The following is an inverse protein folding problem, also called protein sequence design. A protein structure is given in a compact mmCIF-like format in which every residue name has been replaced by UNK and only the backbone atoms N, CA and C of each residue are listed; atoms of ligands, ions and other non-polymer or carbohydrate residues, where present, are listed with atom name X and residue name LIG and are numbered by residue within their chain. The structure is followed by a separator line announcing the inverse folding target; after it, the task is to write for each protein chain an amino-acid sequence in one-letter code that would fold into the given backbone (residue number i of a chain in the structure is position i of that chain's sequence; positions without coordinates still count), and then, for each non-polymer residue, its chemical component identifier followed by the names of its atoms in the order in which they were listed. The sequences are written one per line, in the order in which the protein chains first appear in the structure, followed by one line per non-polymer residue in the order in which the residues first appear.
data_IF_211500209140
#
_entry.id   IF_211500209140
#
_cell.length_a   1.000
_cell.length_b   1.000
_cell.length_c   1.000
_cell.angle_alpha   90.00
_cell.angle_beta   90.00
_cell.angle_gamma   90.00
#
_symmetry.space_group_name_H-M   'P 1'
#
loop_
_entity.id
_entity.type
_entity.pdbx_description
1 polymer ?
#
# COMPACT_ATOMS: atom_id res chain seq x y z
N UNK A 1 68.96 -37.98 -39.98
CA UNK A 1 67.57 -38.79 -39.29
C UNK A 1 66.47 -37.66 -40.13
N UNK A 2 65.47 -38.89 -40.77
CA UNK A 2 64.51 -38.57 -41.89
C UNK A 2 63.27 -37.85 -41.15
N UNK A 3 62.80 -37.00 -42.33
CA UNK A 3 61.11 -37.17 -42.66
C UNK A 3 60.18 -35.63 -43.03
N UNK A 4 60.11 -35.14 -43.71
CA UNK A 4 59.12 -35.82 -44.61
C UNK A 4 57.57 -35.36 -44.89
N UNK A 5 57.38 -33.89 -45.11
CA UNK A 5 55.59 -34.25 -45.78
C UNK A 5 54.62 -34.19 -45.23
N UNK A 6 53.62 -33.53 -44.80
CA UNK A 6 51.98 -33.86 -45.74
C UNK A 6 50.96 -32.87 -45.24
N UNK A 7 50.55 -32.11 -46.18
CA UNK A 7 49.31 -31.37 -45.59
C UNK A 7 47.95 -32.49 -45.88
N UNK A 8 47.03 -32.46 -44.59
CA UNK A 8 45.28 -32.89 -44.95
C UNK A 8 44.21 -31.65 -44.22
N UNK A 9 43.39 -31.19 -44.98
CA UNK A 9 42.53 -31.22 -44.67
C UNK A 9 41.48 -31.26 -43.69
N UNK A 10 40.69 -30.36 -43.48
CA UNK A 10 39.37 -29.23 -43.11
C UNK A 10 38.64 -30.92 -42.19
N UNK A 11 37.96 -30.24 -40.86
CA UNK A 11 36.75 -30.24 -40.04
C UNK A 11 36.19 -29.70 -39.38
N UNK A 12 35.42 -29.26 -40.04
CA UNK A 12 34.51 -28.51 -38.85
C UNK A 12 33.28 -29.39 -37.81
N UNK A 13 33.40 -28.94 -36.68
CA UNK A 13 31.97 -28.75 -36.14
C UNK A 13 31.54 -27.84 -35.40
N UNK A 14 30.38 -26.97 -35.84
CA UNK A 14 29.60 -26.88 -34.75
C UNK A 14 29.37 -26.39 -33.60
N UNK A 15 28.77 -25.42 -32.93
CA UNK A 15 27.96 -25.18 -31.75
C UNK A 15 28.63 -24.14 -31.03
N UNK A 16 28.21 -23.07 -30.29
CA UNK A 16 27.17 -22.73 -29.96
C UNK A 16 27.24 -21.35 -29.40
N UNK A 17 26.34 -20.58 -30.12
CA UNK A 17 26.31 -19.22 -29.63
C UNK A 17 25.30 -19.39 -28.11
N UNK A 18 25.72 -19.25 -26.95
CA UNK A 18 25.41 -18.82 -25.84
C UNK A 18 25.12 -16.97 -25.81
N UNK A 19 23.78 -16.77 -26.65
CA UNK A 19 23.58 -15.57 -26.42
C UNK A 19 23.05 -15.30 -25.10
N UNK A 20 23.01 -15.08 -23.68
CA UNK A 20 22.56 -15.18 -22.45
C UNK A 20 22.06 -13.55 -22.85
N UNK A 21 20.20 -13.56 -23.38
CA UNK A 21 19.10 -13.22 -23.34
C UNK A 21 18.90 -13.20 -22.01
N UNK A 22 19.46 -12.23 -21.38
CA UNK A 22 18.54 -11.36 -19.97
C UNK A 22 17.23 -10.95 -19.85
N UNK A 23 16.54 -11.76 -20.21
CA UNK A 23 14.69 -11.76 -20.28
C UNK A 23 14.52 -11.19 -18.92
N UNK A 24 14.78 -9.30 -18.84
CA UNK A 24 14.09 -8.26 -18.17
C UNK A 24 12.80 -9.02 -17.87
N UNK A 25 12.17 -10.04 -17.25
CA UNK A 25 11.10 -9.62 -16.16
C UNK A 25 10.22 -8.66 -15.94
N UNK A 26 9.78 -7.57 -16.85
CA UNK A 26 9.24 -6.51 -16.59
C UNK A 26 7.63 -6.94 -15.81
N UNK A 27 7.99 -6.96 -14.18
CA UNK A 27 6.60 -7.42 -13.79
C UNK A 27 5.68 -6.22 -14.02
N UNK A 28 5.05 -6.72 -14.92
CA UNK A 28 3.03 -5.91 -14.97
C UNK A 28 3.05 -5.92 -13.76
N UNK A 29 2.84 -4.37 -12.93
CA UNK A 29 2.39 -4.39 -11.63
C UNK A 29 0.77 -4.21 -12.31
N UNK A 30 -0.02 -5.44 -12.06
CA UNK A 30 -1.79 -4.83 -12.04
C UNK A 30 -1.96 -3.97 -11.27
N UNK A 31 -2.52 -2.91 -12.17
CA UNK A 31 -3.80 -1.71 -11.66
C UNK A 31 -4.09 -2.37 -10.93
N UNK A 32 -4.41 -2.99 -10.06
CA UNK A 32 -5.86 -3.13 -9.01
C UNK A 32 -6.69 -2.09 -9.17
N UNK A 33 -7.39 -2.03 -9.22
CA UNK A 33 -8.59 -0.73 -10.14
C UNK A 33 -8.34 0.40 -8.47
N UNK A 34 -7.47 1.25 -8.60
CA UNK A 34 -7.46 1.97 -7.39
C UNK A 34 -9.22 2.39 -6.93
N UNK A 35 -9.35 1.48 -6.07
CA UNK A 35 -11.16 2.24 -5.45
C UNK A 35 -10.61 3.80 -4.29
N UNK A 36 -10.98 4.65 -4.69
CA UNK A 36 -11.20 5.39 -4.04
C UNK A 36 -11.94 5.97 -2.79
N UNK A 37 -12.27 6.26 -1.81
CA UNK A 37 -13.61 6.30 -1.02
C UNK A 37 -14.11 7.58 -0.19
N UNK A 38 -15.48 7.22 -0.22
CA UNK A 38 -15.90 8.39 0.30
C UNK A 38 -16.37 8.84 1.74
N UNK A 39 -15.60 9.40 2.45
CA UNK A 39 -16.00 9.55 3.85
C UNK A 39 -17.39 10.92 3.69
N UNK A 40 -18.81 10.83 4.57
CA UNK A 40 -19.65 11.50 4.61
C UNK A 40 -20.42 11.65 5.74
N UNK A 41 -21.52 12.59 6.71
CA UNK A 41 -21.96 12.71 7.34
C UNK A 41 -21.40 12.17 8.84
N UNK A 42 -20.25 12.85 8.57
CA UNK A 42 -19.43 12.65 10.21
C UNK A 42 -19.62 13.80 10.83
N UNK A 43 -20.12 13.94 12.43
CA UNK A 43 -19.58 15.19 12.51
C UNK A 43 -17.98 16.08 13.05
N UNK A 44 -17.31 15.25 12.95
CA UNK A 44 -15.77 15.31 12.83
C UNK A 44 -15.82 16.05 11.65
N UNK A 45 -15.87 17.37 10.92
CA UNK A 45 -15.83 17.91 9.57
C UNK A 45 -14.65 17.80 8.93
N UNK A 46 -13.40 17.50 9.23
CA UNK A 46 -12.24 17.19 9.17
C UNK A 46 -12.39 16.12 8.17
N UNK A 47 -12.67 15.15 8.81
CA UNK A 47 -12.85 13.34 7.79
C UNK A 47 -13.93 13.40 6.67
N UNK A 48 -14.79 14.25 6.72
CA UNK A 48 -15.39 14.32 5.64
C UNK A 48 -14.76 14.48 4.31
N UNK A 49 -15.09 14.17 3.06
CA UNK A 49 -14.26 14.06 1.66
C UNK A 49 -14.16 12.45 1.00
N UNK A 50 -13.39 12.97 0.23
CA UNK A 50 -12.84 11.81 -0.96
C UNK A 50 -11.53 11.56 0.08
N UNK A 51 -11.68 9.87 -0.24
CA UNK A 51 -9.98 9.57 0.10
C UNK A 51 -8.85 8.77 -0.41
N UNK A 52 -7.81 8.85 -1.56
CA UNK A 52 -7.41 8.20 -2.62
C UNK A 52 -6.33 7.11 -1.65
N UNK A 53 -6.62 5.98 -2.92
CA UNK A 53 -5.51 4.67 -1.92
C UNK A 53 -4.64 4.91 -1.97
N UNK A 54 -3.60 5.03 -1.41
CA UNK A 54 -1.76 4.48 -0.88
C UNK A 54 -1.52 3.48 -1.55
N UNK A 55 -0.45 3.28 -2.02
CA UNK A 55 0.08 1.74 -2.45
C UNK A 55 0.60 1.44 -0.63
N UNK A 56 0.47 0.17 -0.04
CA UNK A 56 0.35 -0.34 0.87
C UNK A 56 2.07 -0.99 1.46
N UNK A 57 2.80 -0.67 0.53
CA UNK A 57 4.07 -0.56 0.95
C UNK A 57 5.10 0.63 0.93
N UNK A 58 4.35 1.77 0.72
CA UNK A 58 4.84 3.02 0.88
C UNK A 58 4.35 3.54 2.09
N UNK A 59 5.22 4.24 2.98
CA UNK A 59 4.78 4.74 4.73
C UNK A 59 4.24 5.80 3.83
N UNK A 60 2.76 6.83 4.38
CA UNK A 60 2.43 7.36 4.24
C UNK A 60 3.33 8.70 4.74
N UNK A 61 3.46 10.09 4.10
CA UNK A 61 4.29 11.50 5.05
C UNK A 61 3.63 11.80 5.99
N UNK A 62 2.15 11.76 6.17
CA UNK A 62 1.49 11.87 7.39
C UNK A 62 1.69 11.12 8.67
N UNK A 63 1.27 9.83 8.32
CA UNK A 63 2.03 8.54 9.70
C UNK A 63 3.10 9.06 9.53
N UNK A 64 4.37 9.00 8.86
CA UNK A 64 6.16 9.39 9.47
C UNK A 64 6.20 10.89 10.16
N UNK A 65 5.10 11.67 9.64
CA UNK A 65 5.60 12.60 10.90
C UNK A 65 5.18 12.48 12.21
N UNK A 66 3.59 11.89 11.80
CA UNK A 66 3.28 11.64 13.53
C UNK A 66 3.61 10.84 14.47
N UNK A 67 4.61 9.51 13.71
CA UNK A 67 5.56 9.13 14.34
C UNK A 67 6.49 9.81 14.65
N UNK A 68 6.97 10.87 14.23
CA UNK A 68 7.96 11.68 14.77
C UNK A 68 7.76 12.74 15.85
N UNK A 69 6.68 13.02 15.83
CA UNK A 69 6.25 13.98 16.67
C UNK A 69 6.01 12.96 17.94
N UNK A 70 5.61 12.19 18.23
CA UNK A 70 5.08 10.95 18.93
C UNK A 70 6.51 10.64 19.55
N UNK A 71 8.07 10.71 19.16
CA UNK A 71 8.98 10.30 19.33
C UNK A 71 9.11 8.43 19.43
N UNK A 72 8.56 8.01 18.33
CA UNK A 72 8.26 6.46 17.92
C UNK A 72 8.40 6.28 16.76
N UNK A 73 9.46 4.99 16.78
CA UNK A 73 10.04 4.45 15.72
C UNK A 73 9.09 4.25 14.48
N UNK A 74 9.36 4.97 12.85
CA UNK A 74 8.17 4.39 12.12
C UNK A 74 8.17 3.34 11.76
N UNK A 75 9.04 2.82 11.25
CA UNK A 75 9.38 1.79 10.53
C UNK A 75 8.94 0.29 11.38
N UNK A 76 9.02 0.45 12.24
CA UNK A 76 8.04 -0.45 13.69
C UNK A 76 7.25 -0.29 13.73
N UNK A 77 6.31 0.95 13.84
CA UNK A 77 5.03 1.62 14.11
C UNK A 77 4.01 0.75 12.75
N UNK A 78 4.88 1.44 11.68
CA UNK A 78 4.50 0.67 10.01
C UNK A 78 4.03 -0.79 10.26
N UNK A 79 5.01 -1.67 10.16
CA UNK A 79 4.96 -2.92 10.29
C UNK A 79 4.24 -3.34 11.71
N UNK A 80 3.65 -3.05 12.66
CA UNK A 80 2.97 -2.81 13.73
C UNK A 80 1.61 -3.04 13.23
N UNK A 81 1.35 -2.03 12.59
CA UNK A 81 -0.36 -1.33 12.01
C UNK A 81 -0.51 -1.92 10.90
N UNK A 82 0.45 -1.90 9.76
CA UNK A 82 0.01 -2.57 8.47
C UNK A 82 0.63 -3.41 8.49
N UNK A 83 -0.56 -4.36 7.41
CA UNK A 83 -0.26 -5.76 6.60
C UNK A 83 0.43 -5.72 5.17
N UNK A 84 0.66 -4.64 4.90
CA UNK A 84 1.16 -4.48 3.36
C UNK A 84 0.85 -4.98 2.99
N UNK A 85 -0.18 -4.88 2.90
CA UNK A 85 -1.38 -5.64 1.48
C UNK A 85 -2.67 -4.45 1.83
N UNK A 86 -3.59 -4.89 2.08
CA UNK A 86 -4.81 -3.00 2.58
C UNK A 86 -4.27 -1.92 2.26
N UNK A 87 -4.57 -1.00 1.39
CA UNK A 87 -4.72 -0.29 1.06
C UNK A 87 -5.00 1.12 1.81
N UNK A 88 -3.61 2.03 2.92
CA UNK A 88 -4.24 2.81 3.29
C UNK A 88 -5.05 4.23 2.25
N UNK A 89 -5.98 4.57 2.85
CA UNK A 89 -6.62 6.05 2.65
C UNK A 89 -6.34 7.23 2.84
N UNK A 90 -5.77 8.08 1.72
CA UNK A 90 -5.68 9.70 2.05
C UNK A 90 -6.41 10.40 1.86
N UNK A 91 -7.36 11.84 2.78
CA UNK A 91 -7.42 12.58 1.93
C UNK A 91 -6.30 13.97 1.32
N UNK A 92 -6.94 15.10 0.60
CA UNK A 92 -6.04 16.13 0.88
C UNK A 92 -5.81 17.26 1.90
N UNK A 93 -6.43 16.82 2.99
CA UNK A 93 -6.01 17.58 4.27
C UNK A 93 -4.90 16.70 5.03
N UNK A 94 -4.85 15.56 4.74
CA UNK A 94 -4.36 14.44 5.33
C UNK A 94 -4.66 13.51 6.57
N UNK A 95 -6.14 13.67 6.84
CA UNK A 95 -6.87 12.82 7.02
C UNK A 95 -6.52 11.22 6.71
N UNK A 96 -6.62 10.76 7.28
CA UNK A 96 -6.66 8.79 6.65
C UNK A 96 -7.44 8.00 7.48
N UNK A 97 -7.76 7.03 6.55
CA UNK A 97 -8.48 5.57 6.67
C UNK A 97 -7.93 4.68 6.92
N UNK A 98 -7.78 3.61 7.95
CA UNK A 98 -6.73 2.29 7.40
C UNK A 98 -7.27 1.29 8.43
N UNK A 99 -7.08 0.31 7.75
CA UNK A 99 -6.97 -1.35 8.76
C UNK A 99 -5.86 -1.63 10.04
N UNK A 100 -6.24 -1.61 10.64
CA UNK A 100 -4.89 -2.27 12.13
C UNK A 100 -5.22 -3.19 11.83
N UNK A 101 -3.97 -3.85 11.85
CA UNK A 101 -3.79 -5.16 11.78
C UNK A 101 -3.88 -5.86 13.41
N UNK A 102 -3.24 -4.84 14.47
CA UNK A 102 -3.17 -5.58 15.96
C UNK A 102 -4.71 -5.45 16.71
N UNK A 103 -5.79 -4.68 15.99
CA UNK A 103 -6.99 -4.71 16.56
C UNK A 103 -8.05 -5.28 15.72
N UNK A 104 -7.52 -5.73 15.06
CA UNK A 104 -8.46 -5.87 13.14
C UNK A 104 -9.72 -5.17 13.29
N UNK A 105 -9.24 -3.71 13.39
CA UNK A 105 -10.16 -2.58 13.59
C UNK A 105 -10.21 -1.69 11.80
N UNK A 106 -11.06 -1.17 11.11
CA UNK A 106 -10.81 0.02 10.38
C UNK A 106 -10.83 1.27 11.48
N UNK A 107 -9.99 2.41 10.97
CA UNK A 107 -9.85 3.47 11.68
C UNK A 107 -10.06 4.59 10.78
N UNK A 108 -10.94 5.85 11.10
CA UNK A 108 -10.39 6.71 10.63
C UNK A 108 -10.31 8.21 11.29
N UNK A 109 -8.72 8.52 11.27
CA UNK A 109 -8.40 9.83 11.73
C UNK A 109 -7.85 10.76 11.12
N UNK A 110 -8.29 12.12 12.08
CA UNK A 110 -8.13 13.31 11.42
C UNK A 110 -6.82 13.76 11.18
N UNK A 111 -6.52 15.39 10.74
CA UNK A 111 -5.60 15.56 10.02
C UNK A 111 -4.05 15.58 11.13
N UNK A 112 -4.78 15.71 12.44
CA UNK A 112 -3.58 15.62 13.61
C UNK A 112 -3.41 14.58 13.58
N UNK A 113 -3.37 13.22 13.12
CA UNK A 113 -3.21 11.90 13.56
C UNK A 113 -4.18 11.17 14.78
N UNK A 114 -5.09 11.99 15.25
CA UNK A 114 -5.77 11.64 16.06
C UNK A 114 -7.11 10.82 15.76
N UNK A 115 -7.33 9.53 16.02
CA UNK A 115 -8.14 8.51 15.74
C UNK A 115 -9.63 8.73 16.41
N UNK A 116 -10.93 8.89 15.60
CA UNK A 116 -12.41 9.02 15.96
C UNK A 116 -13.05 8.66 15.91
N UNK A 117 -12.91 7.43 14.54
CA UNK A 117 -13.93 6.72 14.49
C UNK A 117 -13.00 4.97 14.21
N UNK A 118 -13.53 4.19 15.06
CA UNK A 118 -13.20 2.48 14.36
C UNK A 118 -14.38 1.86 14.05
N UNK A 119 -14.62 0.97 13.54
CA UNK A 119 -15.05 -0.76 13.35
C UNK A 119 -14.29 -1.56 13.15
N UNK A 120 -15.06 -2.95 13.85
CA UNK A 120 -14.26 -4.42 13.74
C UNK A 120 -14.76 -4.73 12.29
N UNK A 121 -13.91 -4.64 11.51
CA UNK A 121 -14.21 -5.34 10.16
C UNK A 121 -12.93 -6.19 9.13
N UNK A 122 -12.95 -7.07 9.00
CA UNK A 122 -11.35 -7.64 8.49
C UNK A 122 -11.52 -7.86 6.66
N UNK A 123 -12.93 -7.47 6.08
CA UNK A 123 -12.53 -6.72 4.79
C UNK A 123 -11.64 -6.34 3.61
N UNK A 124 -11.48 -6.29 3.13
CA UNK A 124 -10.14 -5.51 2.11
C UNK A 124 -10.62 -4.06 2.11
N UNK A 125 -11.91 -3.48 2.47
CA UNK A 125 -12.38 -2.38 2.17
C UNK A 125 -13.04 -1.52 3.78
N UNK A 126 -12.86 -0.50 4.38
CA UNK A 126 -13.67 -0.44 5.00
C UNK A 126 -15.28 -0.58 5.31
N UNK A 127 -16.02 -0.75 6.16
CA UNK A 127 -17.53 -0.88 5.69
C UNK A 127 -18.19 0.27 5.90
N UNK A 128 -19.49 0.48 5.02
CA UNK A 128 -20.23 1.53 4.96
C UNK A 128 -20.82 2.32 6.30
N UNK A 129 -21.31 1.37 7.49
CA UNK A 129 -21.49 1.95 8.52
C UNK A 129 -21.44 0.95 9.47
N UNK A 130 -21.15 1.08 10.70
CA UNK A 130 -21.21 0.55 12.06
C UNK A 130 -20.19 0.81 12.86
N UNK A 131 -19.53 2.13 12.59
CA UNK A 131 -18.46 2.74 13.02
C UNK A 131 -19.32 3.31 14.67
N UNK A 132 -18.25 2.78 15.73
CA UNK A 132 -18.06 3.67 17.04
C UNK A 132 -17.11 5.30 17.14
N UNK A 133 -17.59 6.00 17.61
CA UNK A 133 -16.89 7.22 17.84
C UNK A 133 -15.80 7.01 19.30
N UNK A 134 -14.61 7.00 18.72
CA UNK A 134 -13.80 7.24 19.83
C UNK A 134 -13.87 8.95 21.31
N UNK A 135 -13.44 8.74 22.18
CA UNK A 135 -13.17 9.83 23.28
C UNK A 135 -12.99 10.95 22.64
N UNK A 136 -14.10 12.19 22.59
CA UNK A 136 -14.04 13.08 21.67
C UNK A 136 -14.59 13.49 20.30
N UNK A 137 -14.89 12.20 20.24
CA UNK A 137 -15.56 12.14 18.39
C UNK A 137 -16.97 12.68 18.62
N UNK A 138 -17.19 13.49 17.37
CA UNK A 138 -18.53 14.13 17.41
C UNK A 138 -19.55 13.40 16.47
N UNK A 139 -20.61 13.75 16.67
CA UNK A 139 -21.79 12.94 16.00
C UNK A 139 -22.23 14.08 14.87
N UNK A 140 -23.03 13.16 14.07
CA UNK A 140 -23.05 12.15 13.50
C UNK A 140 -21.70 11.00 13.00
N UNK A 141 -22.13 9.90 13.33
CA UNK A 141 -20.92 8.65 13.27
C UNK A 141 -21.21 8.89 11.34
N UNK A 142 -19.57 8.82 10.79
CA UNK A 142 -19.58 8.83 9.95
C UNK A 142 -20.20 7.73 8.75
N UNK A 143 -20.51 7.44 7.44
CA UNK A 143 -20.77 6.53 6.72
C UNK A 143 -19.58 6.30 5.49
N UNK A 144 -19.09 5.30 5.27
CA UNK A 144 -17.77 5.14 3.93
C UNK A 144 -18.44 4.93 2.80
N UNK A 145 -18.27 5.00 1.60
CA UNK A 145 -18.66 4.77 0.38
C UNK A 145 -17.33 4.37 -0.12
N UNK A 146 -17.38 3.16 -1.10
CA UNK A 146 -16.25 3.18 -1.92
C UNK A 146 -16.70 3.46 -3.31
N UNK A 147 -15.67 4.33 -4.03
CA UNK A 147 -16.06 4.96 -5.36
C UNK A 147 -15.30 4.25 -6.29
N UNK A 148 -15.55 4.50 -7.87
CA UNK A 148 -14.40 3.86 -8.86
C UNK A 148 -14.29 5.52 -9.17
N UNK A 149 -13.36 5.74 -9.45
CA UNK A 149 -12.82 7.13 -10.41
C UNK A 149 -13.10 6.87 -11.44
#
# INVERSE_FOLDING_TARGET
QSQMMTQRRLVLPTAALCTSILLRSASSMSIAACKSILVRGSGETSVNGAFAPRNPLDIPAGFARTCHEMNWPTDVMWKKLSDGKRPWFESENESYVYWNRADGKWWIDEPSGAGKYIVFNNGEFPPNTGWTGLPGAKTPLPTVEIIED
#
